data_IF_313520366639
#
_entry.id   IF_313520366639
#
_cell.length_a   1.000
_cell.length_b   1.000
_cell.length_c   1.000
_cell.angle_alpha   90.00
_cell.angle_beta   90.00
_cell.angle_gamma   90.00
#
_symmetry.space_group_name_H-M   'P 1'
#
loop_
_entity.id
_entity.type
_entity.pdbx_description
1 polymer ?
#
# COMPACT_ATOMS: atom_id res chain seq x y z
N UNK A 1 -10.16 -4.05 -15.46
CA UNK A 1 -9.72 -3.18 -13.82
C UNK A 1 -10.82 -3.36 -13.12
N UNK A 2 -11.40 -3.50 -11.52
CA UNK A 2 -12.35 -3.13 -10.78
C UNK A 2 -11.69 -1.95 -9.67
N UNK A 3 -11.92 -0.74 -9.40
CA UNK A 3 -11.98 0.22 -8.44
C UNK A 3 -12.81 0.29 -7.40
N UNK A 4 -12.03 -0.34 -6.10
CA UNK A 4 -13.20 -0.10 -4.86
C UNK A 4 -13.00 1.13 -4.03
N UNK A 5 -14.02 1.55 -3.53
CA UNK A 5 -13.73 2.83 -3.17
C UNK A 5 -14.75 2.38 -1.48
N UNK A 6 -13.75 2.49 -0.11
CA UNK A 6 -14.92 2.11 0.66
C UNK A 6 -15.94 3.12 0.82
N UNK A 7 -17.04 2.71 0.86
CA UNK A 7 -17.98 3.95 1.42
C UNK A 7 -18.81 3.60 2.62
N UNK A 8 -18.37 2.34 3.66
CA UNK A 8 -19.11 2.06 4.66
C UNK A 8 -18.91 2.73 5.69
N UNK A 9 -19.86 2.68 6.57
CA UNK A 9 -20.61 3.84 7.74
C UNK A 9 -21.13 3.38 8.97
N UNK A 10 -20.81 1.78 8.97
CA UNK A 10 -21.35 1.22 10.31
C UNK A 10 -20.43 0.41 11.40
N UNK A 11 -19.11 0.61 11.42
CA UNK A 11 -18.13 0.49 12.16
C UNK A 11 -17.48 1.59 12.26
N UNK A 12 -16.89 2.64 11.39
CA UNK A 12 -16.52 3.52 11.39
C UNK A 12 -16.96 4.63 10.56
N UNK A 13 -17.29 6.00 10.74
CA UNK A 13 -18.01 6.80 10.30
C UNK A 13 -16.84 7.67 8.92
N UNK A 14 -15.71 7.42 9.15
CA UNK A 14 -14.30 7.82 8.13
C UNK A 14 -14.57 7.78 7.19
N UNK A 15 -14.52 6.54 6.30
CA UNK A 15 -15.14 6.16 4.96
C UNK A 15 -16.55 6.23 4.46
N UNK A 16 -17.57 6.54 5.21
CA UNK A 16 -18.71 7.04 4.77
C UNK A 16 -18.58 8.30 4.93
N UNK A 17 -17.98 9.28 4.94
CA UNK A 17 -17.56 10.68 5.03
C UNK A 17 -16.77 11.22 3.96
N UNK A 18 -15.63 10.20 4.18
CA UNK A 18 -14.57 10.57 2.62
C UNK A 18 -14.20 9.56 1.33
N UNK A 19 -15.03 8.60 1.77
CA UNK A 19 -15.11 7.52 0.39
C UNK A 19 -16.07 7.33 -0.21
N UNK A 20 -17.87 8.11 -0.30
CA UNK A 20 -18.73 8.12 -0.80
C UNK A 20 -18.30 9.05 -1.60
N UNK A 21 -17.57 10.70 -1.46
CA UNK A 21 -17.51 11.39 -2.46
C UNK A 21 -16.36 11.64 -3.47
N UNK A 22 -15.43 10.56 -2.48
CA UNK A 22 -14.13 10.00 -3.70
C UNK A 22 -14.56 9.19 -4.74
N UNK A 23 -16.00 8.27 -4.12
CA UNK A 23 -16.21 7.35 -5.44
C UNK A 23 -16.97 8.33 -6.72
N UNK A 24 -17.83 9.47 -5.86
CA UNK A 24 -18.76 9.83 -7.14
C UNK A 24 -17.35 10.77 -8.08
N UNK A 25 -16.56 11.56 -7.51
CA UNK A 25 -15.47 11.94 -7.99
C UNK A 25 -14.66 11.29 -9.00
N UNK A 26 -14.46 9.86 -8.98
CA UNK A 26 -13.53 8.90 -9.62
C UNK A 26 -14.84 8.69 -10.86
N UNK A 27 -15.87 8.06 -10.35
CA UNK A 27 -16.51 7.53 -11.20
C UNK A 27 -16.88 8.62 -12.74
N UNK A 28 -16.91 9.97 -12.54
CA UNK A 28 -16.78 11.53 -13.42
C UNK A 28 -16.13 11.25 -14.59
N UNK A 29 -14.74 10.31 -13.89
CA UNK A 29 -13.49 10.47 -14.99
C UNK A 29 -13.71 8.34 -15.22
N UNK A 30 -13.84 7.86 -15.08
CA UNK A 30 -13.70 6.32 -14.99
C UNK A 30 -14.77 5.66 -14.93
N UNK A 31 -15.60 6.02 -14.65
CA UNK A 31 -17.04 5.76 -14.89
C UNK A 31 -17.79 4.12 -14.25
N UNK A 32 -18.14 2.95 -15.32
CA UNK A 32 -18.20 2.03 -15.12
C UNK A 32 -16.79 1.26 -14.58
N UNK A 33 -15.42 1.79 -14.28
CA UNK A 33 -14.35 0.74 -13.59
C UNK A 33 -14.45 1.22 -11.79
N UNK A 34 -15.49 2.19 -11.38
CA UNK A 34 -15.74 3.00 -9.92
C UNK A 34 -16.67 1.74 -9.77
N UNK A 35 -16.71 1.17 -8.49
CA UNK A 35 -17.34 0.45 -7.67
C UNK A 35 -17.66 0.88 -5.71
N UNK A 36 -18.72 1.34 -5.77
CA UNK A 36 -18.86 1.46 -4.09
C UNK A 36 -18.71 -0.55 -3.24
N UNK A 37 -18.02 0.37 -2.11
CA UNK A 37 -17.98 -1.50 -1.28
C UNK A 37 -17.61 -0.93 0.17
N UNK A 38 -18.05 -2.17 0.96
CA UNK A 38 -18.09 -2.43 2.54
C UNK A 38 -17.00 -2.44 3.11
N UNK A 39 -16.43 -2.37 3.86
CA UNK A 39 -15.35 -1.99 4.65
C UNK A 39 -14.06 -3.11 4.18
N UNK A 40 -12.64 -2.71 3.67
CA UNK A 40 -11.83 -2.96 3.32
C UNK A 40 -10.75 -3.28 4.05
N UNK A 41 -10.49 -2.60 5.37
CA UNK A 41 -9.92 -2.73 6.04
C UNK A 41 -8.52 -0.75 6.20
N UNK A 42 -8.43 -0.63 7.39
CA UNK A 42 -7.62 0.91 7.79
C UNK A 42 -8.66 2.22 7.05
N UNK A 43 -9.74 2.17 8.51
CA UNK A 43 -10.42 2.74 8.51
C UNK A 43 -10.08 4.25 9.15
N UNK A 44 -8.72 4.26 9.81
CA UNK A 44 -7.78 5.79 9.97
C UNK A 44 -7.24 6.47 8.45
N UNK A 45 -7.46 5.09 7.88
CA UNK A 45 -6.30 5.67 5.97
C UNK A 45 -7.81 6.16 5.20
N UNK A 46 -8.82 6.64 6.02
CA UNK A 46 -10.32 6.61 4.76
C UNK A 46 -10.21 8.06 4.10
N UNK A 47 -10.03 8.32 2.98
CA UNK A 47 -10.78 7.14 1.94
C UNK A 47 -10.06 6.58 1.23
N UNK A 48 -10.46 4.87 1.13
CA UNK A 48 -9.34 3.81 1.00
C UNK A 48 -9.45 3.38 -0.62
N UNK A 49 -8.63 3.79 -1.77
CA UNK A 49 -8.95 2.94 -2.73
C UNK A 49 -8.33 1.34 -3.24
N UNK A 50 -9.12 0.37 -3.37
CA UNK A 50 -8.61 -0.70 -3.82
C UNK A 50 -8.52 -1.19 -5.20
N UNK A 51 -7.27 -1.48 -6.15
CA UNK A 51 -7.29 -1.72 -7.68
C UNK A 51 -7.18 -3.27 -7.74
N UNK A 52 -7.87 -4.04 -8.16
CA UNK A 52 -8.17 -5.37 -8.59
C UNK A 52 -7.83 -5.51 -10.28
N UNK A 53 -7.14 -6.82 -10.26
CA UNK A 53 -7.55 -7.85 -9.53
C UNK A 53 -6.25 -8.15 -8.84
N UNK A 54 -5.27 -7.12 -8.73
CA UNK A 54 -3.79 -6.94 -7.78
C UNK A 54 -3.85 -6.93 -6.29
N UNK A 55 -4.82 -6.45 -6.32
CA UNK A 55 -5.14 -6.18 -4.78
C UNK A 55 -4.28 -5.17 -4.25
N UNK A 56 -4.08 -3.73 -4.89
CA UNK A 56 -3.18 -2.41 -4.73
C UNK A 56 -4.10 -1.88 -3.65
N UNK A 57 -3.75 -1.37 -2.56
CA UNK A 57 -4.57 -0.38 -1.13
C UNK A 57 -3.77 0.42 -1.41
N UNK A 58 -4.78 1.73 -1.44
CA UNK A 58 -4.03 3.00 -1.20
C UNK A 58 -4.97 3.68 -0.33
N UNK A 59 -4.94 5.01 0.82
CA UNK A 59 -5.76 5.42 1.69
C UNK A 59 -5.11 7.07 1.96
N UNK A 60 -6.05 7.36 2.99
CA UNK A 60 -5.44 9.26 3.00
C UNK A 60 -5.87 9.86 1.25
N UNK A 61 -6.78 9.45 0.71
CA UNK A 61 -6.93 9.65 -0.71
C UNK A 61 -7.99 11.02 -0.85
N UNK A 62 -7.39 12.50 -1.27
CA UNK A 62 -8.20 13.22 -2.30
C UNK A 62 -8.17 13.11 -3.32
N UNK A 63 -9.34 13.44 -4.05
CA UNK A 63 -9.26 13.68 -5.27
C UNK A 63 -8.24 13.60 -6.41
N UNK A 64 -7.17 13.92 -6.38
CA UNK A 64 -6.26 14.32 -7.01
C UNK A 64 -5.06 13.03 -6.81
N UNK A 65 -4.29 12.71 -5.22
CA UNK A 65 -4.16 11.29 -5.31
C UNK A 65 -4.52 10.06 -5.42
N UNK A 66 -5.93 9.89 -5.31
CA UNK A 66 -6.93 8.96 -6.48
C UNK A 66 -6.52 8.99 -7.77
N UNK A 67 -7.10 10.05 -8.61
CA UNK A 67 -7.01 9.83 -9.77
C UNK A 67 -5.37 9.85 -10.34
N UNK A 68 -4.36 10.12 -9.42
CA UNK A 68 -2.60 9.69 -10.50
C UNK A 68 -2.88 8.12 -9.79
N UNK A 69 -3.26 7.61 -8.71
CA UNK A 69 -3.39 5.83 -8.42
C UNK A 69 -3.86 5.40 -9.36
N UNK A 70 -5.41 5.49 -9.96
CA UNK A 70 -5.97 4.87 -10.80
C UNK A 70 -5.27 5.33 -12.54
N UNK A 71 -4.76 6.37 -12.34
CA UNK A 71 -4.02 6.61 -14.05
C UNK A 71 -3.17 5.41 -14.43
N UNK A 72 -1.86 6.16 -13.13
CA UNK A 72 -0.86 4.61 -12.83
C UNK A 72 -1.24 3.15 -12.78
N UNK A 73 -2.36 3.03 -12.37
CA UNK A 73 -2.87 1.46 -11.98
C UNK A 73 -3.22 1.00 -13.93
N UNK A 74 -3.54 2.02 -14.41
CA UNK A 74 -4.24 1.64 -15.86
C UNK A 74 -3.02 1.24 -16.27
N UNK A 75 -1.43 2.44 -16.31
CA UNK A 75 -0.59 2.09 -16.82
C UNK A 75 0.34 1.11 -16.63
N UNK A 76 -0.39 -0.25 -15.59
CA UNK A 76 0.50 -1.11 -15.16
C UNK A 76 1.59 -0.54 -14.14
N UNK A 77 1.33 0.27 -13.55
CA UNK A 77 2.08 0.71 -12.48
C UNK A 77 1.33 1.04 -11.21
N UNK A 78 2.49 1.04 -9.92
CA UNK A 78 2.26 1.98 -8.98
C UNK A 78 2.54 2.81 -8.69
N UNK A 79 1.68 3.28 -7.98
CA UNK A 79 2.59 5.11 -7.02
C UNK A 79 2.94 4.87 -6.25
N UNK A 80 4.19 5.70 -5.11
CA UNK A 80 4.22 5.16 -3.73
C UNK A 80 3.45 5.80 -2.62
N UNK A 81 3.26 6.67 -3.31
CA UNK A 81 2.15 8.01 -2.71
C UNK A 81 1.00 7.08 -2.37
N UNK A 82 0.88 7.39 -1.20
CA UNK A 82 -0.14 7.23 -0.09
C UNK A 82 -0.84 5.22 -0.51
N UNK A 83 0.30 4.76 -0.81
CA UNK A 83 0.21 3.27 -1.64
C UNK A 83 0.58 2.63 0.33
N UNK A 84 -0.17 1.49 0.55
CA UNK A 84 -0.43 1.11 1.80
C UNK A 84 -0.42 -0.20 1.25
N UNK A 85 0.45 -0.90 0.41
CA UNK A 85 0.58 -2.29 0.04
C UNK A 85 -0.62 -3.26 -0.58
N UNK A 86 -0.37 -4.17 -1.02
CA UNK A 86 -0.98 -5.62 -0.97
C UNK A 86 -1.52 -6.51 -0.10
N UNK A 87 -2.91 -6.98 -1.13
CA UNK A 87 -3.72 -7.70 -0.32
C UNK A 87 -3.08 -8.63 0.18
N UNK A 88 -3.37 -9.74 1.10
CA UNK A 88 -2.89 -11.17 1.20
C UNK A 88 -1.28 -11.11 1.47
N UNK A 89 -0.55 -10.24 1.73
CA UNK A 89 0.91 -9.88 1.92
C UNK A 89 1.37 -9.38 3.46
N UNK A 90 2.05 -9.72 4.36
CA UNK A 90 2.06 -9.55 5.53
C UNK A 90 2.61 -7.56 5.72
N UNK A 91 2.55 -7.16 6.92
CA UNK A 91 3.16 -5.79 6.96
C UNK A 91 4.36 -5.36 6.37
N UNK A 92 5.22 -6.19 7.09
CA UNK A 92 6.91 -6.35 6.69
C UNK A 92 6.96 -6.27 5.27
N UNK A 93 6.49 -7.35 5.15
CA UNK A 93 6.72 -7.66 3.56
C UNK A 93 6.64 -6.75 2.35
N UNK A 94 5.26 -5.88 2.59
CA UNK A 94 4.90 -4.75 2.22
C UNK A 94 5.64 -3.65 2.62
N UNK A 95 6.51 -3.59 3.68
CA UNK A 95 7.46 -2.19 3.63
C UNK A 95 8.63 -2.45 3.03
N UNK A 96 9.16 -3.78 3.24
CA UNK A 96 9.99 -4.29 2.27
C UNK A 96 10.00 -4.11 0.37
N UNK A 97 8.83 -4.20 0.14
CA UNK A 97 8.91 -3.84 -0.80
C UNK A 97 8.67 -2.27 -1.66
N UNK A 98 7.88 -1.66 -0.75
CA UNK A 98 7.81 -0.07 -1.06
C UNK A 98 9.46 0.52 -0.95
N UNK A 99 9.83 0.28 0.45
CA UNK A 99 11.12 0.87 0.19
C UNK A 99 12.41 0.53 -1.41
N UNK A 100 11.92 -0.68 -1.80
CA UNK A 100 13.07 -1.47 -2.73
C UNK A 100 12.36 -0.42 -4.17
N UNK A 101 11.15 -0.28 -3.85
CA UNK A 101 10.70 0.27 -5.28
C UNK A 101 10.80 1.83 -5.09
N UNK A 102 10.93 2.38 -3.96
CA UNK A 102 11.32 3.56 -4.14
C UNK A 102 13.22 4.04 -3.87
N UNK A 103 13.75 2.83 -3.71
CA UNK A 103 15.21 2.95 -3.81
C UNK A 103 15.35 2.79 -5.30
N UNK A 104 15.05 1.88 -5.88
CA UNK A 104 15.19 1.11 -7.47
C UNK A 104 14.60 2.02 -8.54
N UNK A 105 13.46 2.84 -7.98
CA UNK A 105 11.87 3.36 -9.29
C UNK A 105 11.68 2.33 -9.96
N UNK A 106 11.68 0.77 -9.48
CA UNK A 106 10.79 0.03 -10.36
C UNK A 106 9.56 -0.03 -9.94
N UNK A 107 8.27 0.91 -11.00
CA UNK A 107 7.04 1.25 -10.21
C UNK A 107 5.98 -0.20 -11.03
N UNK A 108 6.21 -0.62 -12.19
CA UNK A 108 5.24 -1.44 -12.81
C UNK A 108 5.02 -2.91 -11.61
N UNK A 109 3.66 -3.32 -11.65
CA UNK A 109 3.03 -3.87 -10.87
C UNK A 109 3.76 -5.06 -10.18
N UNK A 110 4.19 -5.76 -11.51
CA UNK A 110 5.10 -7.18 -11.10
C UNK A 110 6.37 -6.97 -11.05
N UNK A 111 7.28 -5.63 -10.99
CA UNK A 111 8.65 -5.53 -10.73
C UNK A 111 9.08 -5.98 -9.85
N UNK A 112 8.68 -5.89 -8.54
CA UNK A 112 9.31 -5.78 -7.57
C UNK A 112 8.37 -6.98 -6.40
N UNK A 113 9.16 -8.04 -5.62
CA UNK A 113 8.04 -9.01 -5.19
C UNK A 113 8.72 -9.54 -4.05
N UNK A 114 8.25 -10.16 -2.96
CA UNK A 114 8.93 -10.13 -1.56
C UNK A 114 9.24 -11.94 -1.65
N UNK A 115 10.35 -12.69 -1.49
CA UNK A 115 10.65 -13.87 -1.68
C UNK A 115 10.40 -14.59 0.00
N UNK A 116 11.10 -13.52 0.79
CA UNK A 116 10.74 -14.02 1.69
C UNK A 116 10.71 -12.73 3.22
N UNK A 117 10.21 -13.28 4.23
CA UNK A 117 9.99 -12.16 5.07
C UNK A 117 9.98 -13.17 6.80
N UNK A 118 11.15 -12.96 7.35
CA UNK A 118 11.27 -13.83 8.64
C UNK A 118 11.68 -12.51 10.21
N UNK A 119 11.60 -13.47 10.78
CA UNK A 119 11.54 -11.98 12.49
C UNK A 119 10.16 -12.49 12.96
N UNK A 120 10.40 -11.42 14.01
CA UNK A 120 8.89 -10.41 15.29
C UNK A 120 8.74 -9.86 15.02
N UNK A 121 10.19 -9.00 15.30
CA UNK A 121 10.20 -7.25 15.82
C UNK A 121 11.34 -6.83 15.06
N UNK A 122 12.86 -7.43 14.77
CA UNK A 122 13.18 -7.15 13.42
C UNK A 122 13.30 -8.01 12.55
N UNK A 123 12.90 -7.89 11.33
CA UNK A 123 12.88 -8.67 10.48
C UNK A 123 13.37 -8.40 9.38
N UNK A 124 13.81 -9.37 8.85
CA UNK A 124 14.77 -9.46 7.43
C UNK A 124 13.83 -10.15 6.41
N UNK A 125 13.71 -9.42 4.97
CA UNK A 125 13.40 -9.41 3.84
C UNK A 125 14.42 -9.89 2.96
N UNK A 126 13.77 -10.46 1.99
CA UNK A 126 14.44 -10.63 0.67
C UNK A 126 13.47 -10.60 -0.57
N UNK A 127 14.08 -9.53 -1.08
CA UNK A 127 13.45 -8.69 -2.22
C UNK A 127 13.53 -8.67 -3.21
N UNK A 128 12.68 -9.14 -4.51
CA UNK A 128 13.34 -9.18 -5.62
C UNK A 128 13.24 -8.13 -6.65
N UNK A 129 13.94 -7.91 -7.64
CA UNK A 129 13.73 -6.18 -8.72
C UNK A 129 14.20 -6.38 -9.84
N UNK A 130 13.22 -7.08 -10.65
CA UNK A 130 13.59 -7.56 -11.40
C UNK A 130 14.84 -8.89 -11.67
N UNK A 131 15.75 -8.50 -12.04
CA UNK A 131 17.49 -9.56 -11.98
C UNK A 131 17.78 -9.39 -10.82
N UNK A 132 17.88 -8.11 -9.75
CA UNK A 132 18.35 -7.74 -8.46
C UNK A 132 17.87 -8.28 -7.14
N UNK A 133 18.37 -8.95 -6.45
CA UNK A 133 18.08 -9.52 -5.30
C UNK A 133 18.52 -7.85 -3.84
N UNK A 134 17.36 -8.15 -2.89
CA UNK A 134 17.53 -6.55 -2.00
C UNK A 134 18.12 -7.47 -0.40
N UNK A 135 18.48 -7.82 0.07
CA UNK A 135 18.03 -8.08 1.69
C UNK A 135 17.69 -6.34 2.15
N UNK A 136 16.64 -6.65 3.38
CA UNK A 136 15.96 -5.26 3.69
C UNK A 136 16.02 -5.65 4.94
N UNK A 137 16.45 -5.35 5.95
CA UNK A 137 16.35 -5.20 7.35
C UNK A 137 15.24 -4.29 8.36
N UNK A 138 14.36 -4.76 8.41
CA UNK A 138 13.73 -3.89 9.21
C UNK A 138 12.97 -3.87 10.67
N UNK A 139 12.06 -2.85 11.05
CA UNK A 139 12.06 -2.85 12.64
C UNK A 139 10.48 -2.57 12.78
N UNK A 140 9.64 -3.09 13.65
CA UNK A 140 8.57 -2.80 14.07
C UNK A 140 8.46 -1.58 15.05
N UNK A 141 8.53 -0.14 14.60
CA UNK A 141 8.10 0.53 15.61
C UNK A 141 6.71 1.00 15.49
N UNK A 142 6.42 1.97 16.73
CA UNK A 142 5.29 2.59 17.25
C UNK A 142 5.12 4.30 16.55
N UNK A 143 4.28 4.93 16.05
CA UNK A 143 3.74 5.88 15.42
C UNK A 143 3.33 6.73 16.14
N UNK A 144 3.17 7.87 16.32
CA UNK A 144 2.07 8.96 16.90
C UNK A 144 0.73 9.09 16.16
N UNK A 145 -0.54 9.04 16.48
CA UNK A 145 -1.10 8.95 16.36
C UNK A 145 -1.76 9.99 15.04
N UNK A 146 -2.18 9.81 14.18
CA UNK A 146 -2.57 11.49 12.80
C UNK A 146 -4.03 11.36 12.97
N UNK A 147 -4.87 10.39 13.37
CA UNK A 147 -6.35 9.88 13.25
C UNK A 147 -6.66 10.97 14.51
N UNK A 148 -6.46 11.37 15.26
CA UNK A 148 -6.53 12.23 16.40
C UNK A 148 -6.61 11.00 17.77
N UNK A 149 -6.89 11.88 19.10
CA UNK A 149 -6.43 10.84 20.76
C UNK A 149 -7.68 9.97 20.99
N UNK A 150 -8.24 9.91 20.01
CA UNK A 150 -9.54 8.60 20.45
C UNK A 150 -9.37 7.51 18.86
N UNK A 151 -8.34 7.41 18.14
CA UNK A 151 -8.23 6.71 17.28
C UNK A 151 -7.06 5.28 18.16
N UNK A 152 -7.43 4.59 18.74
CA UNK A 152 -6.37 3.77 18.83
C UNK A 152 -6.17 2.15 18.04
N UNK A 153 -6.55 2.49 16.44
CA UNK A 153 -6.04 1.57 15.59
C UNK A 153 -4.81 1.72 15.23
N UNK A 154 -4.30 0.34 15.12
CA UNK A 154 -3.14 -0.10 14.54
C UNK A 154 -2.02 1.07 14.18
N UNK A 155 -1.33 1.45 15.74
CA UNK A 155 -0.09 2.41 15.50
C UNK A 155 1.32 1.51 15.55
N UNK A 156 1.34 0.40 15.09
CA UNK A 156 2.49 -0.44 14.57
C UNK A 156 2.75 -0.11 13.38
N UNK A 157 3.66 0.69 12.75
CA UNK A 157 4.69 0.59 11.32
C UNK A 157 6.14 -0.28 11.51
N UNK A 158 6.63 0.09 10.00
CA UNK A 158 7.90 -0.44 9.36
C UNK A 158 8.96 0.61 9.23
N UNK A 159 10.07 0.47 9.85
CA UNK A 159 10.77 1.37 9.09
C UNK A 159 12.49 0.59 8.52
N UNK A 160 12.67 1.04 7.31
CA UNK A 160 13.94 -0.20 7.54
C UNK A 160 15.49 0.87 7.53
N UNK A 161 15.98 -0.05 8.06
CA UNK A 161 16.92 -0.43 8.87
C UNK A 161 18.52 -0.43 7.84
N UNK A 162 18.21 -1.03 7.32
CA UNK A 162 19.35 -1.02 5.93
C UNK A 162 18.41 -2.11 4.80
N UNK A 163 18.95 -1.50 3.91
CA UNK A 163 18.98 -2.05 2.38
C UNK A 163 20.31 -2.13 1.42
N UNK A 164 20.56 -3.54 1.61
CA UNK A 164 21.67 -3.74 0.98
C UNK A 164 21.16 -4.59 -0.57
N UNK A 165 21.83 -3.90 -1.58
CA UNK A 165 21.93 -5.28 -3.38
C UNK A 165 22.75 -6.36 -2.62
N UNK A 166 22.15 -7.85 -2.52
CA UNK A 166 22.65 -8.85 -2.87
C UNK A 166 23.58 -9.18 -4.13
N UNK A 167 25.07 -9.16 -3.96
CA UNK A 167 25.92 -9.59 -5.95
C UNK A 167 25.33 -10.93 -5.27
N UNK A 168 25.93 -11.86 -6.22
CA UNK A 168 25.93 -13.17 -6.94
C UNK A 168 26.89 -14.14 -6.10
N UNK A 169 27.88 -12.89 -5.93
CA UNK A 169 29.22 -13.30 -5.14
C UNK A 169 29.22 -13.70 -3.38
N UNK A 170 28.44 -13.07 -3.13
CA UNK A 170 28.04 -13.02 -1.43
C UNK A 170 27.17 -14.32 -1.31
N UNK A 171 27.12 -15.11 -1.82
CA UNK A 171 26.16 -16.67 -1.70
C UNK A 171 27.09 -17.60 -1.64
N UNK A 172 28.66 -17.51 -1.46
CA UNK A 172 29.57 -18.45 -0.75
C UNK A 172 29.72 -18.77 0.32
#
# INVERSE_FOLDING_TARGET
PVLLACTHGRHNACCARTGAPLARALATRFDRLVWETTHVGGDRFAANLVCLPHGLYYGDLGETEAVRAVDAYLRGEVVLDRFRGRAGTPEPAQAAEHFVRAHTGFLGVDEVTVESVTGTSRYEAVVVARESRYRVALEAVQQADPCGPDCGENLRTHVVRELTLLNEAALV
#
